data_IF_859239734497
#
_entry.id   IF_859239734497
#
_cell.length_a   1.000
_cell.length_b   1.000
_cell.length_c   1.000
_cell.angle_alpha   90.00
_cell.angle_beta   90.00
_cell.angle_gamma   90.00
#
_symmetry.space_group_name_H-M   'P 1'
#
loop_
_entity.id
_entity.type
_entity.pdbx_description
1 polymer ?
#
# COMPACT_ATOMS: atom_id res chain seq x y z
N UNK A 1 7.73 -6.83 -18.70
CA UNK A 1 7.20 -7.41 -17.05
C UNK A 1 6.74 -6.39 -16.03
N UNK A 2 5.59 -6.73 -15.33
CA UNK A 2 4.99 -5.91 -14.43
C UNK A 2 5.63 -5.33 -13.32
N UNK A 3 5.17 -4.67 -12.64
CA UNK A 3 6.60 -3.63 -11.61
C UNK A 3 5.90 -4.62 -10.59
N UNK A 4 4.92 -5.27 -9.95
CA UNK A 4 4.55 -6.50 -8.87
C UNK A 4 5.71 -7.44 -9.51
N UNK A 5 5.94 -8.09 -10.49
CA UNK A 5 6.47 -9.72 -10.81
C UNK A 5 8.07 -8.93 -10.33
N UNK A 6 8.65 -7.35 -10.97
CA UNK A 6 10.37 -7.09 -10.54
C UNK A 6 10.38 -7.17 -9.27
N UNK A 7 8.80 -6.78 -8.29
CA UNK A 7 9.48 -6.60 -7.01
C UNK A 7 9.43 -7.94 -6.05
N UNK A 8 8.55 -8.91 -6.66
CA UNK A 8 8.69 -10.20 -6.22
C UNK A 8 10.00 -10.95 -6.43
N UNK A 9 10.93 -10.99 -7.48
CA UNK A 9 12.19 -11.24 -7.57
C UNK A 9 13.22 -10.59 -7.19
N UNK A 10 13.21 -9.13 -6.51
CA UNK A 10 13.97 -8.20 -5.75
C UNK A 10 13.52 -8.98 -4.11
N UNK A 11 12.11 -9.13 -4.00
CA UNK A 11 12.03 -10.23 -2.53
C UNK A 11 12.43 -11.11 -2.41
N UNK A 12 12.48 -12.32 -3.50
CA UNK A 12 13.16 -13.40 -3.45
C UNK A 12 14.49 -13.64 -3.50
N UNK A 13 15.10 -12.06 -3.86
CA UNK A 13 17.03 -12.51 -3.98
C UNK A 13 17.25 -11.75 -2.45
N UNK A 14 16.34 -11.35 -2.18
CA UNK A 14 16.73 -10.94 -0.58
C UNK A 14 16.66 -11.75 0.29
N UNK A 15 15.56 -12.69 0.24
CA UNK A 15 15.37 -14.10 1.03
C UNK A 15 16.37 -15.12 0.87
N UNK A 16 16.61 -15.25 -0.55
CA UNK A 16 17.68 -16.01 -0.73
C UNK A 16 19.10 -15.80 -0.42
N UNK A 17 19.78 -14.77 -0.90
CA UNK A 17 20.92 -13.81 -0.68
C UNK A 17 21.42 -13.47 0.29
N UNK A 18 20.56 -12.77 0.85
CA UNK A 18 20.39 -11.49 1.69
C UNK A 18 20.06 -10.06 1.45
N UNK A 19 20.22 -9.10 2.41
CA UNK A 19 20.08 -7.76 1.83
C UNK A 19 21.51 -7.13 1.07
N UNK A 20 22.25 -7.67 1.25
CA UNK A 20 23.46 -7.32 0.12
C UNK A 20 23.30 -7.32 -0.95
N UNK A 21 21.99 -8.05 -1.71
CA UNK A 21 22.23 -8.90 -2.91
C UNK A 21 20.74 -8.24 -3.27
N UNK A 22 19.98 -7.60 -2.66
CA UNK A 22 18.63 -7.30 -2.95
C UNK A 22 19.13 -5.75 -3.48
N UNK A 23 18.87 -5.19 -4.72
CA UNK A 23 18.49 -3.86 -4.94
C UNK A 23 17.90 -3.12 -4.46
N UNK A 24 18.41 -1.76 -3.57
CA UNK A 24 17.33 -0.73 -2.93
C UNK A 24 16.74 -1.16 -1.61
N UNK A 25 17.32 -1.82 -1.83
CA UNK A 25 17.09 -2.76 0.08
C UNK A 25 18.10 -2.07 1.16
N UNK A 26 17.27 -1.28 2.22
CA UNK A 26 18.04 -1.04 3.08
C UNK A 26 17.72 -1.48 4.80
N UNK A 27 18.54 -1.65 5.36
CA UNK A 27 17.76 -2.56 6.88
C UNK A 27 18.27 -1.15 7.76
N UNK A 28 17.15 -1.50 8.43
CA UNK A 28 16.24 -0.52 9.29
C UNK A 28 16.46 -1.28 11.11
N UNK A 29 16.26 -0.58 11.93
CA UNK A 29 16.46 -0.77 13.16
C UNK A 29 15.26 -1.46 13.39
N UNK A 30 14.08 -1.21 12.50
CA UNK A 30 12.77 -1.92 12.78
C UNK A 30 12.40 -3.01 11.56
N UNK A 31 13.12 -3.28 10.99
CA UNK A 31 13.29 -4.38 9.76
C UNK A 31 13.86 -3.66 8.63
N UNK A 32 13.43 -3.70 7.43
CA UNK A 32 14.45 -2.92 6.23
C UNK A 32 12.91 -2.07 5.33
N UNK A 33 13.77 -1.08 4.48
CA UNK A 33 12.47 -0.93 3.63
C UNK A 33 13.29 -1.16 1.90
N UNK A 34 12.49 -1.82 1.43
CA UNK A 34 12.90 -2.22 -0.55
C UNK A 34 12.22 -0.82 -1.25
N UNK A 35 13.32 -0.31 -1.77
CA UNK A 35 12.71 0.86 -3.05
C UNK A 35 13.23 0.62 -4.44
N UNK A 36 12.31 0.67 -5.19
CA UNK A 36 12.20 0.34 -6.53
C UNK A 36 11.93 1.27 -7.21
N UNK A 37 12.56 1.59 -8.47
CA UNK A 37 12.24 3.02 -9.70
C UNK A 37 12.10 2.23 -10.66
N UNK A 38 11.08 2.57 -11.31
CA UNK A 38 11.12 2.14 -12.58
C UNK A 38 9.97 2.93 -13.84
N UNK A 39 10.83 3.69 -14.95
CA UNK A 39 10.00 4.38 -15.55
C UNK A 39 9.82 5.60 -14.55
N UNK A 40 8.63 5.90 -14.32
CA UNK A 40 8.31 7.07 -13.46
C UNK A 40 7.67 6.92 -12.29
N UNK A 41 7.14 5.45 -11.76
CA UNK A 41 6.78 4.98 -10.90
C UNK A 41 7.73 4.85 -9.73
N UNK A 42 7.53 4.92 -8.43
CA UNK A 42 8.37 4.52 -7.46
C UNK A 42 7.67 4.02 -6.47
N UNK A 43 8.00 2.48 -6.08
CA UNK A 43 7.07 1.77 -5.39
C UNK A 43 8.13 1.70 -3.51
N UNK A 44 7.80 1.93 -2.22
CA UNK A 44 8.41 1.64 -1.41
C UNK A 44 8.03 0.54 -0.69
N UNK A 45 8.74 -0.58 -0.12
CA UNK A 45 7.83 -1.88 1.13
C UNK A 45 8.60 -0.99 2.21
N UNK A 46 7.70 -1.14 3.30
CA UNK A 46 8.23 -1.35 4.69
C UNK A 46 8.47 -2.59 5.21
N UNK A 47 9.36 -3.48 5.42
CA UNK A 47 9.21 -5.02 5.91
C UNK A 47 9.81 -5.23 7.14
N UNK A 48 8.74 -5.48 8.23
CA UNK A 48 9.58 -6.05 9.75
C UNK A 48 10.42 -7.19 9.42
N UNK A 49 10.09 -7.99 8.69
CA UNK A 49 10.54 -9.32 8.48
C UNK A 49 10.53 -9.81 7.04
N UNK A 50 11.09 -11.07 7.00
CA UNK A 50 11.05 -11.80 5.79
C UNK A 50 11.46 -12.98 5.96
N UNK A 51 10.76 -14.16 5.02
CA UNK A 51 11.31 -16.07 4.77
C UNK A 51 11.66 -16.01 2.97
N UNK A 52 11.73 -17.53 3.54
CA UNK A 52 12.06 -17.89 1.67
C UNK A 52 11.01 -17.30 0.80
N UNK A 53 9.39 -17.00 1.48
CA UNK A 53 8.18 -17.02 0.79
C UNK A 53 7.38 -15.87 0.96
N UNK A 54 7.77 -15.18 2.01
CA UNK A 54 6.93 -14.52 2.55
C UNK A 54 7.59 -13.13 3.12
N UNK A 55 7.20 -11.93 3.06
CA UNK A 55 7.70 -10.30 3.93
C UNK A 55 6.34 -10.70 4.91
N UNK A 56 7.16 -9.77 6.34
CA UNK A 56 6.12 -9.47 6.96
C UNK A 56 5.78 -7.63 6.70
N UNK A 57 4.73 -7.79 6.04
CA UNK A 57 4.77 -6.18 5.83
C UNK A 57 4.10 -5.18 6.37
N UNK A 58 4.68 -3.99 6.47
CA UNK A 58 4.42 -2.81 7.71
C UNK A 58 3.29 -2.08 6.61
N UNK A 59 4.14 -1.55 5.71
CA UNK A 59 3.26 -0.71 4.43
C UNK A 59 4.18 -0.76 3.23
N UNK A 60 3.25 -0.61 1.94
CA UNK A 60 3.30 -0.54 0.72
C UNK A 60 2.75 1.42 0.37
N UNK A 61 3.72 1.78 -0.16
CA UNK A 61 3.95 3.53 -0.86
C UNK A 61 3.93 3.08 -2.18
N UNK A 62 3.14 3.38 -3.31
CA UNK A 62 3.12 3.49 -4.64
C UNK A 62 3.26 5.16 -4.90
N UNK A 63 3.89 5.57 -5.41
CA UNK A 63 4.24 6.98 -6.33
C UNK A 63 4.33 7.04 -7.57
N UNK A 64 3.47 7.61 -8.49
CA UNK A 64 3.62 7.65 -9.82
C UNK A 64 3.35 9.18 -10.40
N UNK A 65 3.23 9.42 -11.49
CA UNK A 65 3.10 11.12 -11.97
C UNK A 65 1.76 11.19 -12.22
N UNK A 66 1.30 11.87 -11.70
CA UNK A 66 -0.09 12.50 -11.66
C UNK A 66 -0.49 13.11 -12.71
N UNK A 67 -1.32 13.29 -13.67
CA UNK A 67 -1.85 14.49 -14.65
C UNK A 67 -2.45 15.82 -13.69
N UNK A 68 -2.06 17.18 -14.75
CA UNK A 68 -2.64 18.36 -13.98
C UNK A 68 -4.08 18.61 -13.68
N UNK A 69 -4.63 18.88 -12.49
CA UNK A 69 -6.29 18.93 -12.26
C UNK A 69 -6.28 19.93 -11.91
N UNK A 70 -7.71 20.75 -11.99
CA UNK A 70 -8.34 21.81 -11.17
C UNK A 70 -9.41 21.39 -10.03
N UNK A 71 -9.46 21.92 -9.20
CA UNK A 71 -10.64 21.53 -8.21
C UNK A 71 -11.76 20.38 -8.41
N UNK A 72 -12.25 20.74 -9.35
CA UNK A 72 -13.76 20.02 -9.62
C UNK A 72 -13.21 18.60 -10.59
N UNK A 73 -12.09 18.57 -11.49
CA UNK A 73 -11.08 17.69 -11.68
C UNK A 73 -10.61 16.66 -10.57
N UNK A 74 -10.00 17.31 -10.23
CA UNK A 74 -9.55 16.64 -9.16
C UNK A 74 -10.78 15.62 -7.76
N UNK A 75 -12.14 16.63 -7.48
CA UNK A 75 -12.86 15.75 -7.05
C UNK A 75 -13.29 14.24 -7.70
N UNK A 76 -13.31 14.38 -8.84
CA UNK A 76 -13.83 13.02 -10.13
C UNK A 76 -12.54 12.38 -10.26
N UNK A 77 -11.34 13.10 -10.08
CA UNK A 77 -10.60 12.17 -10.09
C UNK A 77 -10.05 10.89 -9.17
N UNK A 78 -10.32 12.08 -8.02
CA UNK A 78 -10.46 10.96 -6.98
C UNK A 78 -11.42 9.77 -6.46
N UNK A 79 -12.71 10.18 -6.70
CA UNK A 79 -13.99 9.88 -6.97
C UNK A 79 -13.65 8.45 -7.29
N UNK A 80 -13.19 8.32 -9.11
CA UNK A 80 -13.07 7.63 -9.34
C UNK A 80 -12.35 6.36 -9.61
N UNK A 81 -10.83 6.94 -8.85
CA UNK A 81 -9.59 6.22 -9.02
C UNK A 81 -9.85 5.09 -7.45
N UNK A 82 -10.33 6.08 -6.13
CA UNK A 82 -10.65 5.27 -5.08
C UNK A 82 -12.26 4.25 -5.41
N UNK A 83 -12.93 4.26 -6.21
CA UNK A 83 -13.91 3.32 -6.72
C UNK A 83 -13.14 2.29 -7.41
N UNK A 84 -12.04 2.13 -8.45
CA UNK A 84 -11.83 1.47 -9.17
C UNK A 84 -10.70 0.50 -8.00
N UNK A 85 -9.99 0.98 -7.23
CA UNK A 85 -9.48 0.68 -6.13
C UNK A 85 -10.39 -0.36 -4.85
N UNK A 86 -11.10 -0.20 -4.61
CA UNK A 86 -12.15 -0.57 -4.21
C UNK A 86 -12.54 -2.18 -4.73
N UNK A 87 -13.06 -1.46 -6.14
CA UNK A 87 -13.58 -2.88 -6.58
C UNK A 87 -12.13 -3.52 -6.78
N UNK A 88 -10.75 -3.31 -6.97
CA UNK A 88 -9.81 -4.19 -7.72
C UNK A 88 -9.02 -5.47 -6.59
N UNK A 89 -9.34 -3.95 -5.52
CA UNK A 89 -8.61 -4.69 -4.27
C UNK A 89 -9.65 -5.80 -3.35
N UNK A 90 -10.50 -5.95 -3.97
CA UNK A 90 -11.30 -7.06 -3.54
C UNK A 90 -11.17 -8.24 -2.61
N UNK A 91 -9.92 -8.52 -3.32
CA UNK A 91 -9.26 -10.18 -2.58
C UNK A 91 -8.78 -9.78 -1.51
N UNK A 92 -8.48 -8.66 -1.08
CA UNK A 92 -8.62 -8.17 0.51
C UNK A 92 -9.59 -8.88 1.68
N UNK A 93 -9.05 -9.56 2.77
CA UNK A 93 -10.18 -9.91 3.37
C UNK A 93 -11.11 -9.17 4.03
N UNK A 94 -10.84 -7.98 3.89
CA UNK A 94 -11.79 -7.18 4.61
C UNK A 94 -12.22 -6.11 3.12
N UNK A 95 -13.65 -6.16 2.91
CA UNK A 95 -13.97 -5.12 1.68
C UNK A 95 -13.74 -3.87 1.77
N UNK A 96 -12.83 -3.07 1.04
CA UNK A 96 -12.78 -1.51 1.19
C UNK A 96 -14.48 -0.62 1.15
N UNK A 97 -14.13 0.47 1.74
CA UNK A 97 -15.43 1.65 1.07
C UNK A 97 -14.52 2.94 1.41
N UNK A 98 -14.79 4.11 0.79
CA UNK A 98 -14.39 5.41 0.76
C UNK A 98 -15.11 5.91 2.23
N UNK A 99 -13.86 6.13 2.89
CA UNK A 99 -14.21 6.76 4.01
C UNK A 99 -14.13 8.42 4.32
N UNK A 100 -13.15 9.11 3.56
CA UNK A 100 -12.87 10.24 3.47
C UNK A 100 -12.65 10.59 1.94
N UNK A 101 -13.05 11.96 1.02
CA UNK A 101 -13.22 12.68 0.22
C UNK A 101 -12.94 13.95 0.43
N UNK A 102 -11.64 14.35 0.09
CA UNK A 102 -11.29 15.83 0.60
C UNK A 102 -10.33 16.23 -1.02
N UNK A 103 -11.37 16.86 -1.92
CA UNK A 103 -10.82 17.56 -3.21
C UNK A 103 -9.80 18.64 -3.08
N UNK A 104 -10.28 19.22 -1.85
CA UNK A 104 -8.97 21.07 -1.59
C UNK A 104 -7.46 20.09 -1.24
N UNK A 105 -7.61 19.03 -0.29
CA UNK A 105 -6.70 18.54 0.31
C UNK A 105 -5.98 17.53 -0.59
N UNK A 106 -6.99 16.91 -1.97
CA UNK A 106 -6.20 16.25 -3.01
C UNK A 106 -6.14 14.72 -2.53
N UNK A 107 -7.05 14.62 -1.32
CA UNK A 107 -7.10 13.44 -0.75
C UNK A 107 -8.34 12.51 -0.93
N UNK A 108 -8.21 11.29 -0.78
CA UNK A 108 -9.36 9.89 -0.44
C UNK A 108 -8.70 8.68 0.19
N UNK A 109 -9.42 8.53 0.92
CA UNK A 109 -9.11 7.50 1.99
C UNK A 109 -10.14 6.31 2.14
N UNK A 110 -9.33 5.39 2.30
CA UNK A 110 -10.49 4.23 1.74
C UNK A 110 -9.98 3.48 2.89
N UNK A 111 -11.02 3.01 3.40
CA UNK A 111 -10.93 1.58 4.89
C UNK A 111 -11.93 0.31 4.70
N UNK A 112 -11.23 -0.60 5.68
CA UNK A 112 -12.03 -1.27 5.53
C UNK A 112 -13.82 -1.72 6.36
N UNK A 113 -14.35 -1.85 5.54
CA UNK A 113 -15.60 -1.34 6.17
C UNK A 113 -16.94 -2.99 5.29
N UNK A 114 -17.64 -3.71 6.41
CA UNK A 114 -16.91 -3.42 7.83
C UNK A 114 -15.59 -3.99 8.00
N UNK A 115 -14.80 -3.28 9.13
CA UNK A 115 -13.49 -4.07 9.51
C UNK A 115 -13.38 -4.94 10.38
N UNK A 116 -12.79 -6.18 10.73
CA UNK A 116 -12.30 -7.64 11.30
C UNK A 116 -12.43 -7.20 12.67
N UNK A 117 -13.44 -7.57 13.32
CA UNK A 117 -13.32 -7.54 15.00
C UNK A 117 -12.82 -8.76 15.74
N UNK A 118 -12.13 -9.04 17.04
CA UNK A 118 -12.11 -10.08 17.48
C UNK A 118 -12.17 -9.58 19.24
N UNK A 119 -13.50 -9.94 19.25
CA UNK A 119 -13.80 -9.02 20.84
C UNK A 119 -13.93 -7.78 20.89
N UNK A 120 -13.03 -7.27 21.35
CA UNK A 120 -12.55 -5.48 21.73
C UNK A 120 -11.92 -5.28 20.59
N UNK A 121 -11.39 -5.91 19.87
CA UNK A 121 -9.81 -5.68 19.22
C UNK A 121 -10.65 -5.19 17.80
N UNK A 122 -10.42 -4.63 16.90
CA UNK A 122 -10.52 -3.95 15.46
C UNK A 122 -9.29 -3.96 14.68
N UNK A 123 -9.19 -5.09 13.35
CA UNK A 123 -8.33 -4.33 12.62
C UNK A 123 -9.16 -4.14 11.17
N UNK A 124 -7.81 -3.27 10.54
CA UNK A 124 -8.55 -2.62 9.21
C UNK A 124 -7.59 -2.54 8.36
N UNK A 125 -7.72 -2.55 7.19
CA UNK A 125 -6.87 -2.04 5.96
C UNK A 125 -7.31 -0.52 5.82
N UNK A 126 -6.34 0.28 5.53
CA UNK A 126 -6.58 1.87 4.96
C UNK A 126 -5.66 1.74 3.48
N UNK A 127 -6.28 2.64 2.93
CA UNK A 127 -5.64 2.98 1.20
C UNK A 127 -5.98 4.56 1.40
N UNK A 128 -4.87 5.45 1.65
CA UNK A 128 -4.59 6.35 1.25
C UNK A 128 -4.07 6.82 -0.01
N UNK A 129 -5.04 7.55 -1.07
CA UNK A 129 -4.60 8.40 -1.96
C UNK A 129 -4.73 9.94 -1.82
N UNK A 130 -3.39 10.21 -1.73
CA UNK A 130 -2.51 11.70 -2.71
C UNK A 130 -2.47 11.83 -3.66
N UNK A 131 -3.31 13.22 -4.36
CA UNK A 131 -2.40 13.51 -5.63
C UNK A 131 -2.46 15.16 -5.21
N UNK A 132 -1.35 15.52 -6.06
CA UNK A 132 -0.48 16.65 -6.14
C UNK A 132 -0.73 17.05 -7.70
N UNK A 133 -0.14 17.98 -7.78
CA UNK A 133 -0.05 18.91 -9.11
C UNK A 133 1.11 18.33 -9.96
N UNK A 134 2.26 17.09 -9.78
CA UNK A 134 2.16 16.25 -10.53
C UNK A 134 2.63 14.52 -10.36
N UNK A 135 2.13 14.37 -8.88
CA UNK A 135 2.48 13.28 -8.54
C UNK A 135 1.42 12.63 -7.69
N UNK A 136 0.90 11.50 -7.75
CA UNK A 136 -0.32 10.73 -6.78
C UNK A 136 1.19 9.59 -5.94
N UNK A 137 0.28 9.70 -5.02
CA UNK A 137 0.74 8.75 -3.60
C UNK A 137 -0.30 7.83 -3.38
N UNK A 138 -0.26 6.72 -3.70
CA UNK A 138 -1.10 5.56 -2.66
C UNK A 138 -0.65 4.63 -1.64
N UNK A 139 -0.79 4.97 -0.44
CA UNK A 139 -0.20 4.30 0.72
C UNK A 139 -1.43 3.22 1.50
N UNK A 140 -1.16 2.29 1.21
CA UNK A 140 -1.71 0.62 1.67
C UNK A 140 -1.14 0.49 3.32
N UNK A 141 -1.70 0.29 4.39
CA UNK A 141 -1.38 -0.19 5.75
C UNK A 141 -2.43 -0.87 5.95
N UNK A 142 -2.01 -1.99 7.21
CA UNK A 142 -2.74 -2.33 8.01
C UNK A 142 -2.95 -1.93 9.17
N UNK A 143 -4.35 -1.51 10.00
CA UNK A 143 -4.18 -1.03 11.34
C UNK A 143 -4.77 -1.86 12.44
N UNK A 144 -4.13 -2.16 13.81
CA UNK A 144 -5.08 -2.82 14.93
C UNK A 144 -5.28 -1.23 16.06
N UNK A 145 -6.56 -1.69 16.42
CA UNK A 145 -7.16 -0.57 17.61
C UNK A 145 -7.77 -1.43 18.54
N UNK A 146 -7.61 -0.99 19.79
CA UNK A 146 -8.75 -1.55 21.19
C UNK A 146 -8.34 -0.48 22.15
N UNK A 147 -9.33 -0.39 22.84
CA UNK A 147 -9.19 -0.17 23.94
C UNK A 147 -8.06 0.27 25.07
N UNK A 148 -8.02 1.30 25.43
CA UNK A 148 -6.81 1.51 25.87
C UNK A 148 -5.82 2.37 25.22
N UNK A 149 -5.74 1.62 23.78
CA UNK A 149 -4.62 2.25 22.99
C UNK A 149 -4.93 4.16 22.68
N UNK A 150 -4.11 4.60 22.63
CA UNK A 150 -4.28 6.20 22.36
C UNK A 150 -4.65 6.69 20.46
N UNK A 151 -4.69 5.25 20.27
CA UNK A 151 -5.16 5.40 18.55
C UNK A 151 -4.82 4.00 17.59
N UNK A 152 -5.00 3.99 16.31
CA UNK A 152 -5.00 2.95 15.47
C UNK A 152 -2.97 2.59 15.34
N UNK A 153 -3.08 1.55 15.51
CA UNK A 153 -1.15 1.13 15.44
C UNK A 153 -1.15 0.41 14.16
N UNK A 154 -0.05 0.57 13.83
CA UNK A 154 -0.18 -0.12 12.21
C UNK A 154 0.93 -1.47 12.71
N UNK A 155 -0.26 -2.59 11.58
CA UNK A 155 -0.11 -4.21 12.32
C UNK A 155 0.78 -4.77 10.88
N UNK A 156 1.65 -5.35 11.59
CA UNK A 156 2.44 -5.88 10.55
C UNK A 156 1.15 -7.34 9.81
N UNK A 157 1.60 -7.25 8.98
CA UNK A 157 0.62 -8.36 7.83
C UNK A 157 1.56 -9.12 6.94
N UNK A 158 1.41 -10.47 7.28
CA UNK A 158 2.10 -11.81 6.96
C UNK A 158 1.53 -11.40 5.13
N UNK A 159 2.07 -11.45 4.04
CA UNK A 159 1.84 -11.52 2.78
C UNK A 159 3.27 -12.33 2.11
N UNK A 160 2.58 -13.31 1.18
CA UNK A 160 3.22 -14.17 0.24
C UNK A 160 3.73 -13.12 -0.73
N UNK A 161 5.32 -13.08 -1.51
CA UNK A 161 5.76 -12.27 -2.12
C UNK A 161 4.69 -12.80 -3.25
N UNK A 162 3.35 -13.15 -3.97
CA UNK A 162 2.65 -13.20 -4.97
C UNK A 162 1.70 -12.04 -4.66
N UNK A 163 1.47 -12.32 -3.00
CA UNK A 163 0.33 -10.89 -2.74
C UNK A 163 0.45 -9.78 -2.61
N UNK A 164 1.76 -9.59 -2.10
CA UNK A 164 3.01 -8.26 -2.57
C UNK A 164 3.05 -8.05 -3.95
N UNK A 165 3.43 -8.68 -4.86
CA UNK A 165 3.25 -8.76 -6.16
C UNK A 165 1.89 -7.96 -6.96
N UNK A 166 1.07 -8.79 -6.49
CA UNK A 166 -0.75 -8.66 -6.85
C UNK A 166 -0.84 -6.79 -6.27
N UNK A 167 -0.39 -7.07 -4.92
CA UNK A 167 -1.08 -5.26 -4.11
C UNK A 167 -0.39 -4.49 -5.64
N UNK A 168 0.87 -4.37 -5.49
CA UNK A 168 1.85 -3.53 -6.62
C UNK A 168 1.17 -3.24 -7.94
N UNK A 169 0.83 -4.56 -8.46
CA UNK A 169 0.27 -4.18 -10.02
C UNK A 169 -1.03 -3.62 -9.80
N UNK A 170 -1.76 -3.99 -8.87
CA UNK A 170 -3.30 -3.41 -8.64
C UNK A 170 -2.87 -1.45 -8.44
N UNK A 171 -2.07 -1.06 -7.18
CA UNK A 171 -1.79 0.05 -6.86
C UNK A 171 -1.91 0.46 -7.93
N UNK A 172 -0.99 -0.17 -8.79
CA UNK A 172 -0.14 0.40 -10.07
C UNK A 172 -0.94 0.51 -11.33
N UNK A 173 -2.44 0.09 -11.66
CA UNK A 173 -2.94 0.17 -12.66
C UNK A 173 -4.89 0.18 -12.37
N UNK A 174 -4.63 1.49 -11.18
CA UNK A 174 -5.87 2.04 -10.76
C UNK A 174 -5.76 3.44 -11.29
N UNK A 175 -6.41 3.99 -11.91
CA UNK A 175 -6.53 4.69 -13.12
C UNK A 175 -8.08 5.76 -12.33
#
# INVERSE_FOLDING_TARGET
>A
MSLGKQIVEELKTLAQRGPAQATGYIVTPQGGTLTMIRESQRVVLELADHDRYSAALLALELRSPSPPLDEQDTHSYLHTRAADLVQRLSYLEEPLAVWELDSREGLAQLRSCPPQQEGDDIFFWEVTLRTSDDTDAVHLTRYHWAPGLAGAEKLIYPATFTLVGRLIDTLSAAE
#
